data_IF_780404578523
#
_entry.id   IF_780404578523
#
_cell.length_a   1.000
_cell.length_b   1.000
_cell.length_c   1.000
_cell.angle_alpha   90.00
_cell.angle_beta   90.00
_cell.angle_gamma   90.00
#
_symmetry.space_group_name_H-M   'P 1'
#
loop_
_entity.id
_entity.type
_entity.pdbx_description
1 polymer ?
#
# COMPACT_ATOMS: atom_id res chain seq x y z
N UNK A 1 1.81 -13.44 23.59
CA UNK A 1 2.97 -12.64 22.70
C UNK A 1 2.65 -12.24 21.44
N UNK A 2 2.81 -11.05 20.71
CA UNK A 2 2.26 -10.37 19.72
C UNK A 2 3.33 -11.04 18.62
N UNK A 3 3.24 -10.81 17.34
CA UNK A 3 4.14 -11.36 16.28
C UNK A 3 4.08 -10.16 15.37
N UNK A 4 5.55 -9.41 15.04
CA UNK A 4 5.65 -8.61 14.15
C UNK A 4 5.40 -9.00 13.11
N UNK A 5 4.54 -8.13 12.19
CA UNK A 5 4.59 -8.64 10.36
C UNK A 5 4.93 -7.24 10.26
N UNK A 6 5.68 -7.60 9.06
CA UNK A 6 5.78 -6.97 7.46
C UNK A 6 4.75 -6.69 6.58
N UNK A 7 3.83 -5.38 6.44
CA UNK A 7 2.84 -5.66 5.04
C UNK A 7 3.41 -4.58 3.96
N UNK A 8 3.49 -5.58 3.07
CA UNK A 8 4.41 -4.59 1.84
C UNK A 8 3.05 -4.30 1.13
N UNK A 9 2.80 -3.12 1.04
CA UNK A 9 2.47 -2.04 0.05
C UNK A 9 2.46 -2.35 -1.43
N UNK A 10 1.75 -1.66 -2.60
CA UNK A 10 2.47 -0.84 -3.73
C UNK A 10 1.19 -0.14 -4.41
N UNK A 11 1.14 1.20 -3.79
CA UNK A 11 0.18 2.19 -4.05
C UNK A 11 -1.01 1.82 -3.59
N UNK A 12 -2.13 2.42 -4.15
CA UNK A 12 -3.99 2.61 -3.69
C UNK A 12 -4.49 2.64 -4.68
N UNK A 13 -5.11 1.28 -4.99
CA UNK A 13 -5.92 1.65 -6.30
C UNK A 13 -6.73 0.24 -6.22
N UNK A 14 -7.34 0.01 -7.08
CA UNK A 14 -7.67 -1.33 -7.81
C UNK A 14 -6.96 -1.90 -9.21
N UNK A 15 -6.52 -0.93 -9.90
CA UNK A 15 -6.16 -1.49 -10.99
C UNK A 15 -4.44 -1.17 -10.87
N UNK A 16 -4.24 -0.08 -10.52
CA UNK A 16 -2.85 0.67 -10.40
C UNK A 16 -2.19 0.18 -9.02
N UNK A 17 -2.89 -0.44 -8.05
CA UNK A 17 -2.16 -0.42 -7.02
C UNK A 17 -2.90 -1.52 -6.15
N UNK A 18 -2.64 -1.51 -4.49
CA UNK A 18 -2.86 -2.76 -3.64
C UNK A 18 -4.22 -1.93 -3.44
N UNK A 19 -5.29 -2.97 -3.77
CA UNK A 19 -6.46 -2.79 -3.94
C UNK A 19 -7.17 -2.70 -2.18
N UNK A 20 -8.09 -1.54 -2.23
CA UNK A 20 -8.48 -1.15 -1.39
C UNK A 20 -9.04 -1.86 -0.51
N UNK A 21 -10.31 -2.44 -0.58
CA UNK A 21 -10.41 -3.13 0.79
C UNK A 21 -9.66 -4.45 0.96
N UNK A 22 -8.63 -4.86 -0.09
CA UNK A 22 -8.34 -6.22 0.74
C UNK A 22 -7.34 -5.46 1.58
N UNK A 23 -6.40 -4.47 1.56
CA UNK A 23 -5.59 -4.08 1.96
C UNK A 23 -6.18 -3.59 3.26
N UNK A 24 -7.03 -2.95 3.60
CA UNK A 24 -7.76 -2.29 4.31
C UNK A 24 -8.69 -3.78 5.71
N UNK A 25 -8.90 -4.47 5.19
CA UNK A 25 -9.57 -6.15 5.59
C UNK A 25 -8.03 -6.85 6.31
N UNK A 26 -7.38 -6.35 5.63
CA UNK A 26 -5.85 -7.33 5.99
C UNK A 26 -5.49 -6.82 7.34
N UNK A 27 -5.00 -5.45 6.94
CA UNK A 27 -4.74 -4.61 8.44
C UNK A 27 -5.69 -4.73 9.53
N UNK A 28 -7.21 -4.78 9.24
CA UNK A 28 -8.17 -4.63 10.10
C UNK A 28 -7.79 -6.26 10.82
N UNK A 29 -7.79 -6.96 10.22
CA UNK A 29 -7.65 -8.86 10.65
C UNK A 29 -6.16 -8.64 11.86
N UNK A 30 -5.33 -7.91 11.01
CA UNK A 30 -3.70 -8.57 11.83
C UNK A 30 -4.03 -7.50 13.08
N UNK A 31 -4.67 -6.23 12.81
CA UNK A 31 -4.81 -5.70 14.59
C UNK A 31 -5.86 -6.14 15.43
N UNK A 32 -6.94 -6.88 15.00
CA UNK A 32 -7.46 -8.00 15.43
C UNK A 32 -7.23 -8.80 16.23
N UNK A 33 -5.89 -9.78 15.59
CA UNK A 33 -5.24 -10.98 16.20
C UNK A 33 -4.06 -10.30 17.03
N UNK A 34 -3.91 -8.95 17.38
CA UNK A 34 -2.84 -8.57 18.26
C UNK A 34 -1.56 -8.35 17.64
N UNK A 35 -1.52 -8.57 16.31
CA UNK A 35 -0.26 -8.31 15.70
C UNK A 35 0.28 -7.11 15.40
N UNK A 36 1.97 -6.96 15.75
CA UNK A 36 2.27 -5.38 15.74
C UNK A 36 2.03 -5.38 13.81
N UNK A 37 1.94 -4.52 13.28
CA UNK A 37 2.42 -4.45 12.00
C UNK A 37 2.70 -2.75 11.50
N UNK A 38 3.95 -3.21 10.49
CA UNK A 38 4.46 -1.85 9.78
C UNK A 38 4.05 -2.37 8.45
N UNK A 39 3.67 -1.24 7.95
CA UNK A 39 3.69 -1.30 6.45
C UNK A 39 4.92 -0.84 5.31
N UNK A 40 5.23 -1.35 4.89
CA UNK A 40 6.15 -0.85 3.80
C UNK A 40 5.79 -0.89 1.90
N UNK A 41 6.31 -0.13 1.86
CA UNK A 41 6.26 0.35 -0.16
C UNK A 41 7.48 0.57 -0.84
N UNK A 42 7.72 0.66 -2.07
CA UNK A 42 8.80 0.74 -2.62
C UNK A 42 8.65 2.16 -3.10
N UNK A 43 9.54 3.58 -2.75
CA UNK A 43 9.75 4.73 -3.14
C UNK A 43 9.95 4.77 -4.60
N UNK A 44 9.13 4.69 -5.29
CA UNK A 44 9.77 4.55 -6.86
C UNK A 44 8.18 4.67 -7.29
N UNK A 45 8.42 5.39 -8.96
CA UNK A 45 7.05 6.01 -9.68
C UNK A 45 6.21 5.05 -10.05
N UNK A 46 4.70 5.01 -9.93
CA UNK A 46 4.32 3.59 -10.52
C UNK A 46 4.30 3.86 -11.75
N UNK A 47 3.89 2.80 -12.52
CA UNK A 47 4.10 2.20 -13.91
C UNK A 47 2.96 2.90 -14.46
N UNK A 48 1.37 2.66 -14.09
CA UNK A 48 0.45 3.41 -15.15
C UNK A 48 -0.12 4.02 -13.85
N UNK A 49 -0.78 5.14 -14.14
CA UNK A 49 -1.99 5.57 -13.09
C UNK A 49 -3.11 5.16 -13.94
N UNK A 50 -4.17 4.68 -13.57
CA UNK A 50 -5.67 4.15 -13.65
C UNK A 50 -6.52 5.65 -13.81
N UNK A 51 -7.60 5.37 -14.78
CA UNK A 51 -8.93 6.33 -14.58
C UNK A 51 -9.66 5.11 -14.26
N UNK A 52 -10.47 5.19 -13.10
CA UNK A 52 -11.08 3.98 -12.25
C UNK A 52 -12.35 3.99 -12.82
N UNK A 53 -12.85 5.29 -13.81
CA UNK A 53 -14.31 5.25 -14.23
C UNK A 53 -14.01 4.65 -15.67
N UNK A 54 -12.93 4.99 -16.49
CA UNK A 54 -13.19 4.27 -17.85
C UNK A 54 -12.19 3.14 -17.34
N UNK A 55 -11.01 3.30 -16.65
CA UNK A 55 -10.29 1.76 -16.70
C UNK A 55 -9.23 1.61 -17.66
N UNK A 56 -8.67 3.07 -18.40
CA UNK A 56 -8.11 3.15 -19.09
C UNK A 56 -6.57 4.15 -18.59
N UNK A 57 -5.76 3.72 -18.56
CA UNK A 57 -4.36 4.71 -18.40
C UNK A 57 -4.55 6.08 -18.57
N UNK A 58 -4.43 6.98 -17.13
CA UNK A 58 -4.24 8.12 -17.40
C UNK A 58 -3.26 8.50 -17.69
N UNK A 59 -3.13 9.40 -19.16
CA UNK A 59 -1.54 9.51 -19.70
C UNK A 59 -0.83 10.87 -19.39
N UNK A 60 -0.01 11.07 -18.74
CA UNK A 60 1.10 12.02 -18.26
C UNK A 60 0.36 12.11 -17.38
N UNK A 61 -0.46 10.90 -15.93
CA UNK A 61 -0.28 11.45 -14.72
C UNK A 61 0.85 10.52 -14.21
N UNK A 62 1.52 11.41 -13.29
CA UNK A 62 2.55 10.07 -12.33
C UNK A 62 2.06 10.20 -10.57
N UNK A 63 2.06 9.34 -10.19
CA UNK A 63 2.03 8.91 -8.89
C UNK A 63 3.08 7.97 -8.26
N UNK A 64 3.65 8.58 -6.71
CA UNK A 64 4.73 8.03 -5.95
C UNK A 64 4.17 6.56 -5.51
N UNK A 65 4.58 5.42 -5.71
CA UNK A 65 4.36 4.24 -4.60
C UNK A 65 4.06 4.20 -3.55
N UNK A 66 4.65 4.70 -2.75
CA UNK A 66 5.30 4.59 -1.29
C UNK A 66 4.16 5.68 -0.79
N UNK A 67 3.68 7.14 -1.12
CA UNK A 67 2.95 8.06 -1.16
C UNK A 67 1.56 7.64 -1.42
N UNK A 68 1.46 7.07 -2.12
CA UNK A 68 -0.34 6.49 -2.70
C UNK A 68 -0.52 5.29 -1.40
N UNK A 69 0.47 4.60 -1.16
CA UNK A 69 0.49 3.19 -0.41
C UNK A 69 -0.28 4.05 1.36
N UNK A 70 0.63 5.13 1.27
CA UNK A 70 0.28 5.84 2.70
C UNK A 70 -0.94 6.55 2.90
N UNK A 71 -1.85 6.48 1.95
CA UNK A 71 -3.00 6.45 2.59
C UNK A 71 -3.91 5.66 2.99
N UNK A 72 -3.80 3.79 2.92
CA UNK A 72 -3.99 3.00 3.42
C UNK A 72 -3.60 3.16 4.86
N UNK A 73 -1.88 2.76 5.16
CA UNK A 73 -1.06 2.71 5.85
C UNK A 73 -1.73 4.19 6.93
N UNK A 74 -2.17 4.79 6.72
CA UNK A 74 -2.36 6.26 7.22
C UNK A 74 -0.95 7.11 7.94
N UNK A 75 -0.48 7.06 6.57
CA UNK A 75 0.87 7.89 7.06
C UNK A 75 2.05 7.22 7.86
N UNK A 76 1.34 5.77 8.34
CA UNK A 76 2.31 5.03 9.25
C UNK A 76 3.30 3.88 8.57
N UNK A 77 3.94 3.97 7.37
CA UNK A 77 4.68 3.61 6.64
C UNK A 77 5.71 3.94 6.03
N UNK A 78 6.83 2.70 5.91
CA UNK A 78 8.27 3.15 5.48
C UNK A 78 8.56 2.50 4.29
N UNK A 79 9.88 3.26 3.67
CA UNK A 79 10.25 2.42 2.17
C UNK A 79 10.68 0.64 2.69
N UNK A 80 10.47 0.76 1.38
CA UNK A 80 10.23 -1.47 1.30
C UNK A 80 12.22 -1.28 2.00
N UNK A 81 12.60 -0.98 1.33
CA UNK A 81 14.47 -1.01 1.72
C UNK A 81 14.61 -0.61 3.04
N UNK A 82 14.21 -0.10 3.89
CA UNK A 82 14.35 -0.44 5.36
C UNK A 82 13.62 -1.21 6.24
N UNK A 83 13.23 -2.36 5.50
CA UNK A 83 12.10 -3.35 5.68
C UNK A 83 13.66 -4.48 6.51
N UNK A 84 13.54 -4.83 7.98
CA UNK A 84 13.99 -5.59 8.32
C UNK A 84 13.22 -6.93 8.96
N UNK A 85 14.47 -8.25 8.69
CA UNK A 85 13.34 -9.68 9.50
C UNK A 85 13.58 -9.31 10.92
#
# INVERSE_FOLDING_TARGET
>A
MSKRVAVVLSGCGVYDGSEIYESVITLLSLDQAGAEVQCFAPDIEQLHVINHVTGEVAEGETRNVLVEAARLARGDIKKLAEANA
#
